data_IF_067948810021
#
_entry.id   IF_067948810021
#
_cell.length_a   1.000
_cell.length_b   1.000
_cell.length_c   1.000
_cell.angle_alpha   90.00
_cell.angle_beta   90.00
_cell.angle_gamma   90.00
#
_symmetry.space_group_name_H-M   'P 1'
#
loop_
_entity.id
_entity.type
_entity.pdbx_description
1 polymer ?
#
# COMPACT_ATOMS: atom_id res chain seq x y z
N UNK A 1 7.83 28.29 -11.73
CA UNK A 1 8.89 27.15 -10.60
C UNK A 1 8.19 27.30 -9.54
N UNK A 2 8.22 28.24 -8.33
CA UNK A 2 8.43 28.34 -7.18
C UNK A 2 6.95 28.02 -6.68
N UNK A 3 6.01 28.22 -7.32
CA UNK A 3 4.57 27.93 -7.10
C UNK A 3 4.79 26.14 -7.13
N UNK A 4 5.11 25.29 -7.76
CA UNK A 4 5.29 24.09 -7.90
C UNK A 4 6.10 23.16 -6.86
N UNK A 5 7.04 24.02 -6.15
CA UNK A 5 8.02 23.42 -5.15
C UNK A 5 7.48 23.78 -3.93
N UNK A 6 6.46 24.86 -3.95
CA UNK A 6 5.69 25.36 -2.48
C UNK A 6 4.50 24.12 -2.43
N UNK A 7 3.99 23.56 -3.50
CA UNK A 7 2.93 22.75 -3.82
C UNK A 7 3.42 21.27 -3.32
N UNK A 8 4.61 20.55 -3.59
CA UNK A 8 5.34 19.83 -3.51
C UNK A 8 5.80 19.89 -1.64
N UNK A 9 5.68 20.78 -1.33
CA UNK A 9 6.32 21.02 0.25
C UNK A 9 5.41 21.39 0.78
N UNK A 10 3.95 21.35 0.37
CA UNK A 10 2.77 21.33 1.07
C UNK A 10 2.24 20.28 1.44
N UNK A 11 1.91 19.61 2.78
CA UNK A 11 1.92 18.40 3.37
C UNK A 11 0.10 18.32 2.83
N UNK A 12 -0.78 17.11 2.31
CA UNK A 12 -2.18 16.84 2.07
C UNK A 12 -2.83 16.79 3.48
N UNK A 13 -3.80 17.28 3.31
CA UNK A 13 -5.03 17.11 4.72
C UNK A 13 -4.93 16.05 4.69
N UNK A 14 -5.41 15.90 6.41
CA UNK A 14 -5.48 14.39 7.07
C UNK A 14 -7.22 13.62 6.21
N UNK A 15 -7.77 14.69 6.38
CA UNK A 15 -9.04 14.13 5.10
C UNK A 15 -8.37 13.34 3.57
N UNK A 16 -7.48 14.26 2.92
CA UNK A 16 -6.82 13.31 1.41
C UNK A 16 -6.23 12.34 1.94
N UNK A 17 -5.77 12.20 3.19
CA UNK A 17 -4.75 11.19 3.45
C UNK A 17 -5.15 9.77 3.66
N UNK A 18 -6.10 9.92 4.35
CA UNK A 18 -7.00 8.86 4.61
C UNK A 18 -8.30 8.36 3.37
N UNK A 19 -8.58 9.44 2.47
CA UNK A 19 -9.48 9.00 1.58
C UNK A 19 -8.51 8.46 0.29
N UNK A 20 -7.02 9.17 0.39
CA UNK A 20 -6.11 8.12 -0.75
C UNK A 20 -6.04 6.90 -0.36
N UNK A 21 -5.70 6.81 1.02
CA UNK A 21 -5.49 5.38 1.84
C UNK A 21 -6.69 4.11 1.40
N UNK A 22 -8.16 4.70 1.26
CA UNK A 22 -9.40 3.91 1.62
C UNK A 22 -9.59 3.86 -0.46
N UNK A 23 -9.25 4.96 -1.23
CA UNK A 23 -9.25 4.80 -2.50
C UNK A 23 -8.26 3.53 -3.19
N UNK A 24 -6.74 3.98 -2.35
CA UNK A 24 -6.23 2.93 -2.60
C UNK A 24 -6.05 1.58 -2.61
N UNK A 25 -6.84 1.16 -1.33
CA UNK A 25 -7.11 0.07 -0.98
C UNK A 25 -8.05 -0.56 -1.82
N UNK A 26 -9.05 0.21 -2.18
CA UNK A 26 -10.43 -0.12 -2.79
C UNK A 26 -9.68 -1.07 -4.17
N UNK A 27 -9.15 0.06 -4.78
CA UNK A 27 -8.16 -0.19 -6.22
C UNK A 27 -8.05 -1.21 -6.03
N UNK A 28 -6.66 -1.87 -5.47
CA UNK A 28 -5.70 -3.10 -5.03
C UNK A 28 -6.71 -4.11 -4.99
N UNK A 29 -7.77 -4.11 -3.97
CA UNK A 29 -8.14 -5.37 -3.86
C UNK A 29 -9.21 -5.71 -4.98
N UNK A 30 -10.17 -4.63 -5.84
CA UNK A 30 -10.60 -4.93 -6.99
C UNK A 30 -9.99 -5.07 -8.13
N UNK A 31 -8.59 -4.55 -8.49
CA UNK A 31 -7.73 -4.93 -9.37
C UNK A 31 -7.48 -6.50 -8.98
N UNK A 32 -6.64 -6.92 -7.89
CA UNK A 32 -6.13 -8.40 -8.00
C UNK A 32 -7.59 -9.15 -7.67
N UNK A 33 -8.55 -8.87 -7.43
CA UNK A 33 -9.96 -9.81 -7.12
C UNK A 33 -10.11 -10.32 -8.62
N UNK A 34 -10.13 -9.59 -9.51
CA UNK A 34 -10.80 -9.56 -10.85
C UNK A 34 -9.81 -9.99 -11.74
N UNK A 35 -8.41 -9.76 -11.35
CA UNK A 35 -7.40 -9.96 -12.50
C UNK A 35 -7.19 -12.20 -11.81
N UNK A 36 -6.98 -11.80 -10.91
CA UNK A 36 -6.49 -13.37 -9.85
C UNK A 36 -7.10 -14.45 -9.64
N UNK A 37 -8.62 -13.92 -9.84
CA UNK A 37 -10.08 -14.46 -9.10
C UNK A 37 -10.98 -14.79 -10.11
N UNK A 38 -11.21 -14.02 -10.92
CA UNK A 38 -12.56 -13.86 -11.81
C UNK A 38 -11.72 -14.35 -13.09
N UNK A 39 -10.10 -13.36 -13.92
CA UNK A 39 -10.23 -14.12 -14.70
C UNK A 39 -9.28 -15.19 -14.79
N UNK A 40 -8.75 -15.67 -13.77
CA UNK A 40 -7.90 -16.99 -13.01
C UNK A 40 -6.71 -16.89 -13.58
N UNK A 41 -5.82 -15.72 -13.81
CA UNK A 41 -4.88 -15.25 -14.41
C UNK A 41 -3.73 -16.39 -13.54
N UNK A 42 -2.72 -17.12 -13.92
CA UNK A 42 -1.88 -17.56 -13.55
C UNK A 42 -0.60 -16.81 -12.73
N UNK A 43 -0.30 -17.00 -11.63
CA UNK A 43 0.89 -16.72 -10.38
C UNK A 43 1.76 -17.59 -11.24
N UNK A 44 3.38 -17.06 -11.13
CA UNK A 44 4.11 -18.25 -11.06
C UNK A 44 4.57 -19.25 -10.13
N UNK A 45 4.30 -20.35 -10.67
CA UNK A 45 4.02 -21.79 -9.64
C UNK A 45 5.31 -22.33 -9.15
N UNK A 46 6.22 -22.00 -8.98
CA UNK A 46 7.56 -22.07 -8.52
C UNK A 46 8.19 -21.02 -7.47
N UNK A 47 8.11 -21.57 -6.10
CA UNK A 47 8.25 -20.41 -5.66
C UNK A 47 9.56 -21.40 -4.69
N UNK A 48 10.97 -21.07 -4.81
CA UNK A 48 12.36 -21.55 -4.47
C UNK A 48 12.18 -22.73 -5.05
N UNK A 49 11.91 -22.94 -6.44
CA UNK A 49 12.27 -24.40 -6.73
C UNK A 49 11.19 -25.43 -6.32
N UNK A 50 10.32 -25.29 -5.28
CA UNK A 50 9.06 -26.05 -5.00
C UNK A 50 8.12 -25.71 -5.69
N UNK A 51 7.46 -26.31 -6.07
CA UNK A 51 6.19 -26.68 -7.37
C UNK A 51 4.69 -26.37 -6.09
N UNK A 52 4.03 -25.33 -6.20
CA UNK A 52 3.56 -24.98 -5.02
C UNK A 52 1.92 -25.84 -5.37
N UNK A 53 1.20 -26.98 -4.44
CA UNK A 53 -0.37 -26.98 -4.62
C UNK A 53 -1.12 -26.66 -5.19
N UNK A 54 -1.95 -26.72 -5.70
CA UNK A 54 -3.21 -25.95 -6.11
C UNK A 54 -4.09 -24.98 -4.79
N UNK A 55 -4.18 -25.63 -3.56
CA UNK A 55 -4.43 -25.48 -2.26
C UNK A 55 -3.38 -24.38 -2.19
N UNK A 56 -2.25 -24.34 -2.35
CA UNK A 56 -1.24 -23.24 -1.85
C UNK A 56 -1.74 -22.15 -2.91
N UNK A 57 -2.05 -22.52 -4.45
CA UNK A 57 -2.15 -20.91 -5.32
C UNK A 57 -3.35 -20.21 -4.79
N UNK A 58 -4.30 -20.86 -4.69
CA UNK A 58 -5.44 -20.26 -3.94
C UNK A 58 -4.99 -19.26 -2.75
N UNK A 59 -4.79 -20.00 -1.67
CA UNK A 59 -4.22 -19.36 -0.33
C UNK A 59 -3.33 -18.39 -0.89
N UNK A 60 -2.27 -17.81 -1.73
CA UNK A 60 -1.26 -16.69 -2.17
C UNK A 60 -2.10 -15.46 -3.17
N UNK A 61 -3.35 -16.41 -3.99
CA UNK A 61 -4.02 -15.45 -4.61
C UNK A 61 -4.87 -14.58 -3.25
N UNK A 62 -5.05 -15.19 -2.05
CA UNK A 62 -6.19 -14.72 -1.14
C UNK A 62 -5.14 -13.66 -0.55
N UNK A 63 -3.82 -13.85 -0.30
CA UNK A 63 -2.77 -13.21 0.73
C UNK A 63 -2.51 -11.90 -0.19
N UNK A 64 -2.41 -12.06 -1.60
CA UNK A 64 -2.56 -10.72 -2.19
C UNK A 64 -3.22 -10.08 -2.49
N UNK A 65 -4.48 -10.61 -2.23
CA UNK A 65 -5.79 -9.72 -2.20
C UNK A 65 -5.80 -9.23 -1.02
N UNK A 66 -5.52 -9.37 0.01
CA UNK A 66 -5.70 -9.22 1.56
C UNK A 66 -4.85 -8.38 1.66
N UNK A 67 -3.73 -7.61 0.87
CA UNK A 67 -2.88 -6.37 1.10
C UNK A 67 -3.17 -5.24 0.88
N UNK A 68 -4.52 -5.20 0.07
CA UNK A 68 -5.21 -3.65 0.12
C UNK A 68 -6.33 -4.01 1.49
N UNK A 69 -6.61 -4.41 2.13
CA UNK A 69 -7.77 -4.29 3.30
C UNK A 69 -6.44 -3.70 4.48
N UNK A 70 -4.87 -3.64 4.61
CA UNK A 70 -4.23 -2.73 5.16
C UNK A 70 -4.67 -1.33 4.75
N UNK A 71 -4.26 -0.59 3.75
CA UNK A 71 -5.08 0.26 3.83
C UNK A 71 -6.11 0.74 4.25
N UNK A 72 -7.12 0.30 3.91
CA UNK A 72 -8.70 0.43 4.47
C UNK A 72 -8.90 0.76 6.09
N UNK A 73 -8.53 -0.39 6.40
CA UNK A 73 -8.43 -0.45 8.15
C UNK A 73 -7.77 1.01 8.26
N UNK A 74 -6.73 1.45 7.70
CA UNK A 74 -5.90 2.59 8.17
C UNK A 74 -6.58 3.76 7.90
N UNK A 75 -7.08 3.60 6.86
CA UNK A 75 -7.93 5.18 6.13
C UNK A 75 -9.31 5.06 6.65
N UNK A 76 -10.24 4.59 6.97
CA UNK A 76 -11.51 4.01 7.71
C UNK A 76 -11.53 4.41 9.41
N UNK A 77 -10.32 3.69 10.03
CA UNK A 77 -10.40 4.04 11.39
C UNK A 77 -9.31 5.04 11.75
N UNK A 78 -8.48 6.04 11.06
CA UNK A 78 -7.66 6.49 11.30
C UNK A 78 -6.84 6.41 12.46
N UNK A 79 -6.64 4.98 13.09
CA UNK A 79 -5.76 4.93 14.17
C UNK A 79 -4.46 4.12 13.53
N UNK A 80 -3.55 5.26 14.54
CA UNK A 80 -2.17 5.44 14.97
C UNK A 80 -1.82 4.38 15.84
N UNK A 81 -0.73 2.88 15.19
CA UNK A 81 -0.16 2.22 16.07
C UNK A 81 1.12 2.12 16.34
N UNK A 82 1.54 3.45 15.52
CA UNK A 82 3.11 3.29 15.60
C UNK A 82 3.79 4.57 15.37
N UNK A 83 4.72 5.04 16.23
CA UNK A 83 5.40 6.58 16.02
C UNK A 83 5.49 6.89 14.40
N UNK A 84 6.07 8.08 13.97
CA UNK A 84 6.08 8.53 12.67
C UNK A 84 7.00 7.46 12.13
N UNK A 85 7.98 7.68 12.77
CA UNK A 85 9.69 6.88 12.50
C UNK A 85 9.41 5.66 11.91
N UNK A 86 8.46 4.27 12.43
CA UNK A 86 7.66 3.18 11.89
C UNK A 86 6.97 3.27 10.98
N UNK A 87 6.07 4.43 10.90
CA UNK A 87 5.02 4.27 10.17
C UNK A 87 5.80 4.56 8.52
N UNK A 88 7.13 5.45 8.23
CA UNK A 88 7.71 5.60 7.00
C UNK A 88 8.32 4.40 7.00
N UNK A 89 8.76 3.64 8.06
CA UNK A 89 9.17 2.16 7.32
C UNK A 89 8.20 1.30 6.77
N UNK A 90 7.28 1.05 7.89
CA UNK A 90 5.81 0.39 7.06
C UNK A 90 5.35 0.89 5.86
N UNK A 91 5.27 1.73 5.70
CA UNK A 91 5.30 2.28 3.74
C UNK A 91 6.10 1.93 2.81
N UNK A 92 7.22 2.13 3.36
CA UNK A 92 8.53 1.43 2.47
C UNK A 92 8.29 0.21 2.23
N UNK A 93 8.15 -0.91 3.26
CA UNK A 93 8.29 -2.13 3.57
C UNK A 93 6.98 -2.59 2.70
N UNK A 94 5.73 -2.07 2.46
CA UNK A 94 4.48 -2.54 2.28
C UNK A 94 4.93 -1.92 0.35
N UNK A 95 5.64 -0.97 0.34
CA UNK A 95 5.97 -0.85 -0.97
C UNK A 95 6.68 -2.11 -2.24
N UNK A 96 7.29 -2.27 -0.77
CA UNK A 96 9.08 -3.92 -1.34
C UNK A 96 7.82 -4.92 -1.23
N UNK A 97 6.71 -5.01 -0.87
CA UNK A 97 6.19 -6.36 -1.06
C UNK A 97 4.87 -6.08 -2.33
N UNK A 98 4.38 -5.38 -2.79
CA UNK A 98 3.73 -4.91 -3.73
C UNK A 98 4.56 -5.11 -5.12
N UNK A 99 5.86 -4.92 -4.95
CA UNK A 99 6.86 -4.72 -5.91
C UNK A 99 6.88 -6.20 -6.24
N UNK A 100 7.20 -6.94 -4.55
CA UNK A 100 7.50 -8.33 -5.12
C UNK A 100 5.88 -8.88 -5.88
N UNK A 101 4.58 -8.83 -5.28
CA UNK A 101 3.63 -8.83 -5.90
C UNK A 101 3.57 -9.08 -6.95
N UNK A 102 4.06 -7.95 -7.20
CA UNK A 102 4.05 -7.49 -8.94
C UNK A 102 5.01 -8.09 -9.98
N UNK A 103 5.80 -9.14 -9.62
CA UNK A 103 6.80 -9.79 -9.78
C UNK A 103 6.35 -10.94 -10.45
N UNK A 104 5.29 -11.59 -9.24
CA UNK A 104 5.33 -12.67 -9.42
C UNK A 104 3.43 -13.23 -9.91
N UNK A 105 3.28 -12.41 -10.33
CA UNK A 105 2.27 -12.38 -11.57
C UNK A 105 3.12 -12.99 -12.84
N UNK A 106 2.20 -13.69 -13.42
CA UNK A 106 2.58 -14.07 -14.90
C UNK A 106 2.52 -13.10 -15.71
N UNK A 107 3.17 -12.78 -16.87
CA UNK A 107 3.23 -11.90 -17.72
C UNK A 107 1.64 -12.37 -18.80
N UNK A 108 0.66 -12.08 -19.00
CA UNK A 108 -0.12 -12.17 -19.96
C UNK A 108 -0.52 -11.05 -21.01
N UNK A 109 -1.12 -11.25 -22.38
CA UNK A 109 -1.06 -10.40 -23.47
C UNK A 109 -2.68 -9.15 -22.58
N UNK A 110 -2.99 -9.68 -21.73
CA UNK A 110 -4.11 -8.47 -21.48
C UNK A 110 -3.80 -7.75 -20.05
N UNK A 111 -4.15 -6.13 -20.25
CA UNK A 111 -4.23 -5.81 -19.24
C UNK A 111 -2.67 -6.12 -17.95
N UNK A 112 -1.75 -5.76 -17.93
CA UNK A 112 -0.85 -5.87 -17.23
C UNK A 112 -0.76 -5.32 -15.63
N UNK A 113 -1.64 -5.85 -14.94
CA UNK A 113 -1.78 -6.14 -14.09
C UNK A 113 -0.84 -5.55 -12.64
N UNK A 114 0.31 -6.85 -13.35
CA UNK A 114 1.08 -6.47 -12.88
C UNK A 114 1.89 -5.39 -13.37
N UNK A 115 2.17 -4.54 -13.95
CA UNK A 115 2.47 -3.16 -14.23
C UNK A 115 1.75 -2.54 -13.48
N UNK A 116 0.80 -2.47 -13.08
CA UNK A 116 -0.88 -1.67 -12.35
C UNK A 116 -0.10 -1.89 -10.57
N UNK A 117 0.32 -2.87 -10.30
CA UNK A 117 0.23 -3.25 -9.01
C UNK A 117 1.84 -2.58 -8.84
N UNK A 118 2.85 -2.59 -9.75
CA UNK A 118 4.24 -2.47 -9.47
C UNK A 118 3.93 -0.64 -9.23
N UNK A 119 3.17 -0.12 -10.22
CA UNK A 119 3.03 1.77 -9.84
C UNK A 119 2.19 1.46 -9.20
N UNK A 120 1.70 1.09 -8.00
CA UNK A 120 0.79 1.23 -7.46
C UNK A 120 2.01 0.86 -5.84
N UNK A 121 3.01 0.14 -6.23
CA UNK A 121 4.37 0.28 -5.17
C UNK A 121 4.75 1.72 -4.67
N UNK A 122 5.03 2.11 -5.87
CA UNK A 122 5.65 3.35 -6.11
C UNK A 122 4.93 4.55 -5.06
N UNK A 123 3.88 4.56 -4.34
CA UNK A 123 2.83 5.32 -4.20
C UNK A 123 3.36 5.04 -2.73
N UNK A 124 3.50 4.31 -1.77
CA UNK A 124 4.00 3.87 -0.29
C UNK A 124 5.27 4.11 -0.36
N UNK A 125 5.83 4.00 -1.70
CA UNK A 125 7.29 4.26 -1.47
C UNK A 125 7.74 5.60 -1.42
N UNK A 126 6.88 6.50 -2.07
CA UNK A 126 7.13 8.24 -1.96
C UNK A 126 6.73 8.39 -0.72
N UNK A 127 5.55 7.90 -0.08
CA UNK A 127 5.09 8.29 1.20
C UNK A 127 5.60 8.02 1.88
N UNK A 128 6.70 6.53 2.39
CA UNK A 128 7.25 6.73 2.97
C UNK A 128 8.38 7.46 3.24
N UNK A 129 9.31 7.31 1.98
CA UNK A 129 10.72 8.96 1.98
C UNK A 129 10.18 9.89 2.31
N UNK A 130 8.71 10.34 1.82
CA UNK A 130 8.60 11.89 2.06
C UNK A 130 8.03 12.20 3.35
N UNK A 131 7.60 10.82 4.06
CA UNK A 131 6.51 10.59 5.28
C UNK A 131 5.34 12.13 5.01
N UNK A 132 5.48 12.53 3.70
CA UNK A 132 3.85 13.05 3.50
C UNK A 132 2.58 12.53 4.13
N UNK A 133 2.29 11.49 4.09
CA UNK A 133 1.16 10.44 3.79
C UNK A 133 0.76 9.88 5.39
N UNK A 134 1.26 10.52 6.27
CA UNK A 134 0.94 9.97 7.88
C UNK A 134 0.44 11.32 8.30
N UNK A 135 -0.67 10.72 9.17
CA UNK A 135 -1.80 11.23 9.64
C UNK A 135 -1.03 12.26 10.78
N UNK A 136 -1.76 13.55 11.11
CA UNK A 136 -1.96 14.18 12.41
C UNK A 136 -1.60 14.32 13.39
N UNK A 137 -2.24 12.67 13.66
CA UNK A 137 -2.65 12.03 14.95
C UNK A 137 -1.27 10.68 14.92
N UNK A 138 -1.15 10.59 14.15
CA UNK A 138 0.33 9.48 14.03
C UNK A 138 1.33 10.26 13.97
N UNK A 139 1.85 11.41 14.09
CA UNK A 139 2.95 12.11 14.23
C UNK A 139 3.03 12.63 16.02
N UNK A 140 1.57 12.94 16.24
CA UNK A 140 1.95 12.91 17.86
C UNK A 140 1.77 12.03 18.69
N UNK A 141 1.72 10.56 18.04
CA UNK A 141 1.90 9.70 18.87
C UNK A 141 2.75 9.30 19.84
N UNK A 142 2.66 9.30 20.78
CA UNK A 142 3.67 8.89 22.00
C UNK A 142 4.10 10.63 22.30
N UNK A 143 3.99 11.41 21.90
CA UNK A 143 4.56 12.68 22.41
C UNK A 143 3.68 12.94 23.94
N UNK A 144 5.19 12.78 25.11
CA UNK A 144 4.16 13.34 25.93
C UNK A 144 3.88 14.92 26.03
N UNK A 145 2.61 15.66 26.26
CA UNK A 145 2.28 17.03 25.97
C UNK A 145 3.22 17.52 27.36
N UNK A 146 4.16 18.34 27.13
CA UNK A 146 5.28 18.82 28.31
C UNK A 146 4.66 20.55 28.57
N UNK A 147 3.89 21.36 27.31
CA UNK A 147 3.12 22.70 28.04
C UNK A 147 1.35 22.73 27.32
N UNK A 148 1.08 22.99 27.83
CA UNK A 148 -0.53 23.43 27.63
C UNK A 148 -0.47 25.01 27.22
N UNK A 149 -0.21 25.58 26.05
CA UNK A 149 -0.91 26.87 26.21
C UNK A 149 -2.19 27.29 25.87
N UNK A 150 -2.79 27.83 26.97
CA UNK A 150 -3.64 27.97 27.24
C UNK A 150 -4.00 29.57 26.45
#
# INVERSE_FOLDING_TARGET
MMGLIKFLKKRPSDKTIRISRIVFGLILIGALFYNLIYLDKAIDTEYFGQEIDEKGLMIAKYIMISLGIIPLIMGVTNICLLKSKYMRIMQIFYAIVLFYVSSSIAESPDLDIDVLVGFMGLLPLIAGITGKCITKNCLRYGEKVTKIRV
#
